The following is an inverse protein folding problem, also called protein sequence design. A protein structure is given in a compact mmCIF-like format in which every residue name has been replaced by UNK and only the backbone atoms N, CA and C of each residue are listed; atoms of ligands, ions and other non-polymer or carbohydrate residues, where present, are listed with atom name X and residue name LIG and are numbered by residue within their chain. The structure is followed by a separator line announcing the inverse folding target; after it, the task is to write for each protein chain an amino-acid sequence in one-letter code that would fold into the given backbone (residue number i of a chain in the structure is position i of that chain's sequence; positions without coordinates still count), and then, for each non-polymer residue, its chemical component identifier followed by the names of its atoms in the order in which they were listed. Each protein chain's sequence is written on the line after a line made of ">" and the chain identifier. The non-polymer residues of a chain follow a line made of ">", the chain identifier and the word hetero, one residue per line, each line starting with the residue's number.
data_IF_263631020250
#
_entry.id   IF_263631020250
#
_cell.length_a   1.000
_cell.length_b   1.000
_cell.length_c   1.000
_cell.angle_alpha   90.00
_cell.angle_beta   90.00
_cell.angle_gamma   90.00
#
_symmetry.space_group_name_H-M   'P 1'
#
loop_
_entity.id
_entity.type
_entity.pdbx_description
1 polymer ?
#
# COMPACT_ATOMS: atom_id res chain seq x y z
N UNK A 1 31.42 -11.96 2.16
CA UNK A 1 30.74 -10.89 1.87
C UNK A 1 31.41 -9.40 2.77
N UNK A 2 31.94 -8.59 1.69
CA UNK A 2 32.88 -7.72 2.36
C UNK A 2 31.89 -6.94 3.30
N UNK A 3 33.19 -6.11 4.11
CA UNK A 3 32.63 -5.47 5.49
C UNK A 3 30.98 -4.54 4.67
N UNK A 4 31.78 -3.64 3.73
CA UNK A 4 30.66 -2.85 3.48
C UNK A 4 29.27 -3.35 2.86
N UNK A 5 29.55 -4.22 2.29
CA UNK A 5 27.55 -5.42 2.18
C UNK A 5 27.36 -5.09 3.32
N UNK A 6 28.11 -5.56 4.56
CA UNK A 6 27.38 -5.98 6.21
C UNK A 6 27.07 -4.76 6.57
N UNK A 7 27.65 -3.42 6.23
CA UNK A 7 26.96 -2.23 6.97
C UNK A 7 25.92 -1.46 6.16
N UNK A 8 25.89 -2.11 5.01
CA UNK A 8 24.72 -1.64 4.13
C UNK A 8 23.14 -2.14 4.07
N UNK A 9 23.97 -3.84 4.85
CA UNK A 9 22.72 -4.68 4.91
C UNK A 9 22.07 -4.07 6.36
N UNK A 10 22.71 -3.93 7.39
CA UNK A 10 22.31 -3.48 8.76
C UNK A 10 21.82 -2.26 8.63
N UNK A 11 22.30 -1.31 8.00
CA UNK A 11 21.34 -0.09 7.36
C UNK A 11 19.92 -0.39 6.48
N UNK A 12 19.31 -1.36 6.05
CA UNK A 12 18.58 -1.37 5.34
C UNK A 12 17.95 -2.26 6.38
N UNK A 13 18.24 -2.94 7.08
CA UNK A 13 17.97 -4.05 8.61
C UNK A 13 17.22 -2.99 9.53
N UNK A 14 17.76 -1.78 9.46
CA UNK A 14 17.40 -0.56 10.55
C UNK A 14 15.94 0.00 10.13
N UNK A 15 16.00 0.27 8.72
CA UNK A 15 15.23 0.84 7.63
C UNK A 15 13.83 0.15 8.04
N UNK A 16 14.29 -0.93 7.66
CA UNK A 16 13.09 -2.14 7.76
C UNK A 16 12.27 -1.83 9.06
N UNK A 17 12.98 -2.03 9.87
CA UNK A 17 12.35 -2.08 11.64
C UNK A 17 11.82 -0.81 12.00
N UNK A 18 12.46 0.09 11.43
CA UNK A 18 11.74 1.40 11.89
C UNK A 18 10.25 1.63 11.25
N UNK A 19 10.42 1.45 9.52
CA UNK A 19 9.04 1.03 8.84
C UNK A 19 8.25 0.61 9.37
N UNK A 20 8.79 -0.54 10.01
CA UNK A 20 7.60 -1.67 10.60
C UNK A 20 6.69 -0.70 11.80
N UNK A 21 7.78 -0.67 12.35
CA UNK A 21 7.52 0.14 13.69
C UNK A 21 6.43 1.56 13.35
N UNK A 22 6.53 2.19 12.25
CA UNK A 22 5.66 3.87 12.03
C UNK A 22 4.40 3.10 11.51
N UNK A 23 4.53 2.23 10.66
CA UNK A 23 3.15 0.89 10.04
C UNK A 23 2.61 0.83 11.55
N UNK A 24 2.58 0.08 12.63
CA UNK A 24 2.38 -0.39 13.45
C UNK A 24 1.70 0.73 14.48
N UNK A 25 2.01 1.65 14.08
CA UNK A 25 2.01 2.86 15.05
C UNK A 25 1.01 3.88 14.58
N UNK A 26 0.57 3.71 13.24
CA UNK A 26 -0.33 4.46 12.35
C UNK A 26 -1.51 3.92 12.55
N UNK A 27 -1.50 2.71 12.41
CA UNK A 27 -2.86 1.53 12.75
C UNK A 27 -3.22 1.38 14.31
N UNK A 28 -2.12 1.70 14.84
CA UNK A 28 -3.00 1.95 16.54
C UNK A 28 -3.45 3.12 16.70
N UNK A 29 -3.34 3.86 16.08
CA UNK A 29 -3.75 5.77 16.29
C UNK A 29 -4.82 5.74 15.51
N UNK A 30 -4.86 5.63 14.06
CA UNK A 30 -5.88 5.86 12.51
C UNK A 30 -7.37 5.01 13.51
N UNK A 31 -8.22 5.30 13.29
CA UNK A 31 -9.75 4.61 13.38
C UNK A 31 -9.86 4.04 12.31
N UNK A 32 -9.87 4.26 10.85
CA UNK A 32 -9.46 4.07 9.62
C UNK A 32 -8.64 3.70 8.71
N UNK A 33 -7.44 3.51 8.93
CA UNK A 33 -6.44 3.73 8.12
C UNK A 33 -6.66 2.67 7.02
N UNK A 34 -5.96 2.95 5.61
CA UNK A 34 -5.84 2.37 4.50
C UNK A 34 -4.66 2.78 3.46
N UNK A 35 -4.05 1.73 3.08
CA UNK A 35 -2.46 1.29 2.60
C UNK A 35 -2.51 2.39 0.99
N UNK A 36 -3.08 3.05 0.64
CA UNK A 36 -2.47 3.43 -0.83
C UNK A 36 -1.56 2.53 -1.74
N UNK A 37 -2.38 2.09 -2.66
CA UNK A 37 -1.89 0.85 -3.24
C UNK A 37 -1.83 1.42 -4.85
N UNK A 38 -0.67 2.01 -5.45
CA UNK A 38 -0.90 2.19 -7.09
C UNK A 38 -0.49 1.63 -7.66
N UNK A 39 0.15 0.44 -7.35
CA UNK A 39 1.51 -0.64 -8.04
C UNK A 39 2.67 -0.20 -8.64
N UNK A 40 2.93 0.71 -8.62
CA UNK A 40 4.40 0.88 -8.58
C UNK A 40 5.76 0.88 -7.49
N UNK A 41 6.53 0.84 -7.55
CA UNK A 41 7.37 0.28 -6.71
C UNK A 41 7.49 0.84 -5.04
N UNK A 42 7.33 2.23 -5.22
CA UNK A 42 7.04 2.56 -3.64
C UNK A 42 5.92 1.78 -3.01
N UNK A 43 4.83 1.43 -3.60
CA UNK A 43 3.37 0.96 -2.76
C UNK A 43 3.61 -0.39 -2.89
N UNK A 44 4.32 -1.33 -3.51
CA UNK A 44 4.98 -2.63 -3.28
C UNK A 44 5.57 -2.71 -2.36
N UNK A 45 6.84 -1.94 -1.85
CA UNK A 45 8.04 -1.94 -0.60
C UNK A 45 6.57 -1.57 0.61
N UNK A 46 5.70 -0.56 0.30
CA UNK A 46 4.80 -0.59 1.56
C UNK A 46 4.06 -1.70 2.09
N UNK A 47 3.75 -2.25 0.71
CA UNK A 47 2.47 -3.42 0.89
C UNK A 47 3.74 -4.52 1.44
N UNK A 48 4.58 -4.60 1.31
CA UNK A 48 5.32 -6.09 1.86
C UNK A 48 6.26 -5.45 3.33
N UNK A 49 6.55 -4.02 3.45
CA UNK A 49 6.55 -4.27 4.99
C UNK A 49 5.32 -4.19 6.05
N UNK A 50 3.83 -3.68 5.29
CA UNK A 50 2.98 -3.60 6.31
C UNK A 50 2.49 -5.18 6.35
N UNK A 51 2.72 -5.96 5.70
CA UNK A 51 2.59 -7.76 5.41
C UNK A 51 3.70 -8.41 6.34
N UNK A 52 4.84 -7.64 6.70
CA UNK A 52 5.75 -7.65 7.43
C UNK A 52 5.00 -7.29 9.31
N UNK A 53 4.78 -6.38 9.16
CA UNK A 53 4.48 -5.65 10.52
C UNK A 53 3.29 -6.66 11.09
N UNK A 54 2.40 -7.09 10.64
CA UNK A 54 1.14 -7.80 10.83
C UNK A 54 0.97 -9.24 10.32
N UNK A 55 2.29 -9.94 10.49
CA UNK A 55 2.72 -11.39 9.87
C UNK A 55 2.99 -11.84 11.75
N UNK A 56 2.17 -12.81 11.85
CA UNK A 56 2.23 -13.23 13.13
C UNK A 56 1.92 -15.12 12.66
N UNK A 57 2.89 -15.80 12.11
CA UNK A 57 3.45 -17.12 11.80
C UNK A 57 2.41 -17.41 10.74
N UNK A 58 1.25 -16.98 10.52
CA UNK A 58 -0.16 -17.28 9.70
C UNK A 58 0.79 -17.68 8.24
N UNK A 59 -0.48 -18.75 7.26
CA UNK A 59 0.40 -18.76 6.10
C UNK A 59 -0.41 -17.74 5.20
N UNK A 60 -1.40 -17.01 5.26
CA UNK A 60 -2.29 -15.64 5.29
C UNK A 60 -2.18 -15.00 5.91
N UNK A 61 -2.04 -13.33 5.69
CA UNK A 61 -1.66 -12.31 6.72
C UNK A 61 -3.45 -11.66 6.33
N UNK A 62 -3.95 -11.78 7.23
CA UNK A 62 -4.48 -10.70 7.22
C UNK A 62 -4.73 -8.97 7.35
N UNK A 63 -4.74 -8.28 6.77
CA UNK A 63 -3.74 -6.56 7.23
C UNK A 63 -4.70 -5.84 7.90
N UNK A 64 -5.35 -5.27 8.81
CA UNK A 64 -6.31 -4.64 9.37
C UNK A 64 -6.67 -3.29 9.14
N UNK A 65 -6.26 -3.37 7.39
CA UNK A 65 -6.63 -1.98 6.55
C UNK A 65 -6.65 -2.58 5.46
N UNK A 66 -7.37 -2.02 4.90
CA UNK A 66 -7.91 -2.13 3.07
C UNK A 66 -6.63 -1.50 2.24
N UNK A 67 -6.48 -2.51 0.94
CA UNK A 67 -5.58 -1.34 -0.05
C UNK A 67 -6.28 -0.94 -0.66
N UNK A 68 -6.13 0.74 -0.90
CA UNK A 68 -6.66 1.84 -1.45
C UNK A 68 -6.21 2.00 -2.94
N UNK A 69 -6.72 1.98 -3.74
CA UNK A 69 -6.75 2.20 -5.27
C UNK A 69 -7.52 2.88 -6.22
N UNK A 70 -6.47 4.27 -5.95
CA UNK A 70 -7.46 5.07 -7.17
C UNK A 70 -7.14 5.15 -8.83
N UNK A 71 -8.21 4.72 -9.05
CA UNK A 71 -8.63 4.41 -10.66
C UNK A 71 -8.70 5.82 -11.27
N UNK A 72 -7.87 6.07 -11.65
CA UNK A 72 -7.96 7.40 -12.97
C UNK A 72 -8.50 7.47 -14.55
N UNK A 73 -8.37 6.12 -15.12
CA UNK A 73 -9.00 5.31 -16.07
C UNK A 73 -7.88 5.63 -17.06
N UNK A 74 -6.72 5.97 -16.95
CA UNK A 74 -5.72 5.98 -17.23
C UNK A 74 -4.56 5.00 -16.63
N UNK A 75 -5.25 4.18 -16.36
CA UNK A 75 -3.97 3.36 -15.63
C UNK A 75 -3.56 2.73 -16.93
N UNK A 76 -2.45 1.63 -17.11
CA UNK A 76 -2.08 0.81 -17.77
C UNK A 76 -2.60 -0.49 -17.57
N UNK A 77 -2.76 -1.44 -18.01
CA UNK A 77 -3.69 -2.79 -17.67
C UNK A 77 -2.46 -3.87 -17.09
N UNK A 78 -1.59 -3.87 -17.31
CA UNK A 78 -0.43 -4.17 -16.26
C UNK A 78 -0.41 -4.17 -15.02
N UNK A 79 -0.66 -2.91 -14.79
CA UNK A 79 -0.67 -2.06 -13.38
C UNK A 79 -1.83 -2.54 -12.71
N UNK A 80 -2.97 -3.10 -13.12
CA UNK A 80 -4.20 -3.30 -13.24
C UNK A 80 -4.23 -4.94 -12.37
N UNK A 81 -3.78 -5.17 -13.58
CA UNK A 81 -3.68 -6.89 -13.44
C UNK A 81 -2.69 -7.35 -12.61
N UNK A 82 -1.37 -6.85 -12.36
CA UNK A 82 -0.70 -6.74 -11.33
C UNK A 82 -1.63 -6.03 -9.54
N UNK A 83 -2.00 -5.44 -9.51
CA UNK A 83 -2.88 -5.26 -8.60
C UNK A 83 -4.07 -6.09 -7.93
N UNK A 84 -4.54 -7.18 -9.54
CA UNK A 84 -5.93 -7.97 -8.86
C UNK A 84 -4.81 -9.16 -8.81
N UNK A 85 -3.92 -9.37 -9.49
CA UNK A 85 -3.07 -11.00 -8.73
C UNK A 85 -2.56 -10.65 -7.71
N UNK A 86 -2.14 -9.52 -7.08
CA UNK A 86 -1.55 -9.31 -5.38
C UNK A 86 -3.21 -9.44 -4.71
N UNK A 87 -3.98 -9.02 -4.81
CA UNK A 87 -5.32 -8.90 -3.58
C UNK A 87 -5.22 -10.73 -3.87
N UNK A 88 -5.82 -11.27 -5.07
CA UNK A 88 -6.23 -12.85 -5.06
C UNK A 88 -5.14 -13.56 -4.18
N UNK A 89 -3.80 -13.40 -4.74
CA UNK A 89 -2.91 -14.34 -3.66
C UNK A 89 -2.36 -13.96 -2.42
N UNK A 90 -2.93 -12.87 -1.81
CA UNK A 90 -2.69 -12.46 -0.66
C UNK A 90 -3.95 -12.50 0.11
N UNK A 91 -5.36 -12.43 -0.62
CA UNK A 91 -6.38 -12.34 0.05
C UNK A 91 -6.90 -10.38 0.87
N UNK A 92 -6.08 -9.76 0.47
CA UNK A 92 -5.74 -8.72 0.94
C UNK A 92 -7.50 -8.18 0.16
N UNK A 93 -7.61 -7.13 1.56
CA UNK A 93 -9.50 -6.18 1.24
C UNK A 93 -8.84 -5.26 0.34
N UNK A 94 -9.57 -5.13 -1.14
CA UNK A 94 -9.01 -3.67 -1.69
C UNK A 94 -9.98 -2.77 -1.93
N UNK A 95 -10.19 -1.73 -2.13
CA UNK A 95 -10.83 -0.53 -2.28
C UNK A 95 -10.80 -0.24 -3.28
N UNK A 96 -11.37 0.08 -4.27
CA UNK A 96 -11.45 0.97 -5.96
C UNK A 96 -11.84 2.24 -6.04
N UNK A 97 -11.50 3.23 -5.83
CA UNK A 97 -12.44 4.73 -6.30
C UNK A 97 -11.90 5.08 -7.79
N UNK A 98 -12.61 5.23 -8.09
CA UNK A 98 -13.05 5.98 -9.72
C UNK A 98 -13.47 7.44 -9.79
N UNK A 99 -12.62 7.82 -10.15
CA UNK A 99 -12.13 9.57 -10.53
C UNK A 99 -13.28 9.68 -11.28
N UNK A 100 -13.47 9.30 -12.30
CA UNK A 100 -14.20 9.65 -13.53
C UNK A 100 -16.05 9.20 -12.61
N UNK A 101 -16.11 8.60 -12.30
CA UNK A 101 -17.46 8.06 -11.48
C UNK A 101 -17.46 8.87 -10.46
N UNK A 102 -16.84 9.44 -10.01
CA UNK A 102 -16.48 10.60 -8.95
C UNK A 102 -16.73 11.91 -9.12
N UNK A 103 -16.52 12.39 -10.63
CA UNK A 103 -16.20 13.38 -11.41
C UNK A 103 -17.97 13.84 -11.56
N UNK A 104 -18.62 12.54 -12.05
CA UNK A 104 -19.98 12.62 -12.97
C UNK A 104 -20.70 12.52 -12.48
N UNK A 105 -20.44 12.50 -10.56
CA UNK A 105 -21.73 12.05 -9.68
C UNK A 105 -21.31 13.77 -8.91
N UNK A 106 -20.75 14.48 -9.26
CA UNK A 106 -19.96 15.91 -8.77
C UNK A 106 -19.50 15.49 -7.20
N UNK A 107 -19.26 14.57 -6.45
CA UNK A 107 -18.41 14.37 -5.55
C UNK A 107 -17.01 15.07 -5.27
N UNK A 108 -16.47 14.57 -6.60
CA UNK A 108 -15.02 15.10 -6.58
C UNK A 108 -14.68 16.14 -7.76
N UNK A 109 -14.05 17.41 -7.75
CA UNK A 109 -13.94 18.10 -8.28
C UNK A 109 -12.43 17.99 -8.74
N UNK A 110 -12.02 18.07 -10.08
CA UNK A 110 -11.15 18.38 -10.61
C UNK A 110 -9.69 18.53 -10.12
N UNK A 111 -9.88 19.82 -9.46
CA UNK A 111 -8.74 20.53 -8.67
C UNK A 111 -8.80 20.46 -7.01
N UNK A 112 -9.81 19.48 -6.74
CA UNK A 112 -9.19 18.42 -5.85
C UNK A 112 -8.75 17.06 -5.90
N UNK A 113 -8.40 17.08 -6.87
CA UNK A 113 -7.86 15.15 -6.85
C UNK A 113 -6.46 15.03 -6.29
N UNK A 114 -5.72 16.59 -5.88
CA UNK A 114 -4.82 15.94 -4.47
C UNK A 114 -5.44 15.71 -2.82
N UNK A 115 -6.00 15.56 -3.16
CA UNK A 115 -6.75 15.34 -1.95
C UNK A 115 -7.40 13.94 -1.60
N UNK A 116 -7.60 13.51 -2.82
CA UNK A 116 -7.61 11.45 -2.81
C UNK A 116 -6.33 10.83 -2.61
N UNK A 117 -5.19 11.61 -2.80
CA UNK A 117 -4.02 11.08 -2.25
C UNK A 117 -3.45 10.91 -0.89
N UNK A 118 -4.13 12.25 0.15
CA UNK A 118 -3.74 11.93 1.45
C UNK A 118 -4.16 10.52 2.25
#
# INVERSE_FOLDING_TARGET
>A
MTLINQIQNQHLDYLEAESIYIIREVVAQCSRPALLFSGGKDSIVMFHLARKAFWFGQRKINLPFPLLHVDTGHNYSEVIQFRDEIVEKTGAQLIVAHVEDSIKKGTVKLKHLSLIHI
#
